data_IF_548311799642
#
_entry.id   IF_548311799642
#
_cell.length_a   1.000
_cell.length_b   1.000
_cell.length_c   1.000
_cell.angle_alpha   90.00
_cell.angle_beta   90.00
_cell.angle_gamma   90.00
#
_symmetry.space_group_name_H-M   'P 1'
#
loop_
_entity.id
_entity.type
_entity.pdbx_description
1 polymer ?
#
# COMPACT_ATOMS: atom_id res chain seq x y z
N UNK A 1 18.86 17.30 -27.09
CA UNK A 1 18.08 17.61 -25.43
C UNK A 1 16.54 18.14 -25.06
N UNK A 2 15.92 18.37 -26.58
CA UNK A 2 14.39 18.44 -26.37
C UNK A 2 13.48 17.03 -26.64
N UNK A 3 13.90 15.96 -26.97
CA UNK A 3 13.72 14.37 -26.85
C UNK A 3 13.44 13.81 -25.63
N UNK A 4 14.68 14.31 -24.68
CA UNK A 4 14.24 13.90 -23.22
C UNK A 4 13.58 14.31 -22.62
N UNK A 5 13.16 15.74 -22.67
CA UNK A 5 12.12 16.51 -21.81
C UNK A 5 11.18 16.35 -22.37
N UNK A 6 10.58 16.36 -23.40
CA UNK A 6 9.17 15.63 -24.02
C UNK A 6 8.81 14.50 -23.10
N UNK A 7 9.49 12.99 -23.42
CA UNK A 7 9.37 11.76 -22.77
C UNK A 7 9.24 12.33 -21.30
N UNK A 8 9.68 12.64 -20.85
CA UNK A 8 9.78 12.90 -19.30
C UNK A 8 8.35 13.68 -18.92
N UNK A 9 7.66 14.91 -19.59
CA UNK A 9 7.05 15.08 -19.49
C UNK A 9 5.49 14.28 -19.61
N UNK A 10 5.71 13.67 -20.87
CA UNK A 10 4.64 12.52 -20.87
C UNK A 10 4.76 10.86 -20.15
N UNK A 11 5.87 10.83 -19.55
CA UNK A 11 5.85 9.87 -18.35
C UNK A 11 4.82 10.08 -17.13
N UNK A 12 5.50 11.59 -16.87
CA UNK A 12 4.85 12.71 -15.71
C UNK A 12 3.20 12.10 -15.78
N UNK A 13 3.31 12.73 -16.89
CA UNK A 13 1.30 12.67 -17.20
C UNK A 13 0.83 11.10 -17.15
N UNK A 14 1.58 10.41 -17.32
CA UNK A 14 0.83 9.19 -17.68
C UNK A 14 1.04 8.24 -15.98
N UNK A 15 1.96 8.79 -15.52
CA UNK A 15 2.03 8.48 -13.88
C UNK A 15 0.87 9.19 -12.76
N UNK A 16 0.55 10.20 -13.06
CA UNK A 16 -0.03 11.10 -12.75
C UNK A 16 -1.41 11.08 -12.88
N UNK A 17 -2.26 10.82 -13.99
CA UNK A 17 -3.66 9.65 -14.56
C UNK A 17 -3.79 8.60 -13.79
N UNK A 18 -2.68 7.86 -13.87
CA UNK A 18 -2.99 6.59 -12.80
C UNK A 18 -2.88 6.66 -11.54
N UNK A 19 -2.38 7.55 -11.20
CA UNK A 19 -1.82 7.68 -9.30
C UNK A 19 -3.77 8.64 -9.32
N UNK A 20 -4.50 9.61 -10.44
CA UNK A 20 -5.87 10.47 -10.33
C UNK A 20 -6.54 9.09 -9.99
N UNK A 21 -6.61 8.14 -10.94
CA UNK A 21 -7.61 7.10 -11.13
C UNK A 21 -7.64 6.29 -9.91
N UNK A 22 -6.49 5.20 -9.29
CA UNK A 22 -6.70 5.06 -8.41
C UNK A 22 -7.06 5.37 -7.56
N UNK A 23 -6.74 6.95 -6.89
CA UNK A 23 -6.90 7.66 -5.69
C UNK A 23 -8.32 7.53 -6.02
N UNK A 24 -8.99 8.19 -7.32
CA UNK A 24 -10.82 8.09 -7.07
C UNK A 24 -11.58 6.64 -6.71
N UNK A 25 -10.75 5.95 -7.47
CA UNK A 25 -11.06 4.28 -6.77
C UNK A 25 -11.42 4.32 -4.98
N UNK A 26 -10.05 4.62 -4.42
CA UNK A 26 -10.08 3.95 -3.17
C UNK A 26 -10.51 5.13 -2.29
N UNK A 27 -10.63 6.54 -2.82
CA UNK A 27 -11.35 7.49 -2.02
C UNK A 27 -12.70 7.37 -1.93
N UNK A 28 -13.58 6.37 -2.62
CA UNK A 28 -14.88 6.10 -1.77
C UNK A 28 -15.06 4.85 -0.85
N UNK A 29 -14.13 4.47 -0.54
CA UNK A 29 -13.83 3.40 0.54
C UNK A 29 -13.02 4.39 1.82
N UNK A 30 -12.20 5.53 1.59
CA UNK A 30 -11.99 6.31 2.72
C UNK A 30 -12.64 6.59 3.60
N UNK A 31 -12.53 6.79 4.85
CA UNK A 31 -13.28 7.96 5.39
C UNK A 31 -12.27 8.36 6.93
N UNK A 32 -11.91 9.73 7.30
CA UNK A 32 -10.59 10.11 7.98
C UNK A 32 -11.72 10.58 9.48
N UNK A 33 -11.22 10.04 10.63
CA UNK A 33 -11.78 10.39 11.64
C UNK A 33 -12.16 11.75 12.26
N UNK A 34 -11.90 12.51 11.31
CA UNK A 34 -12.16 14.09 11.01
C UNK A 34 -13.68 14.05 9.97
N UNK A 35 -13.80 13.08 8.93
CA UNK A 35 -14.98 13.37 8.39
C UNK A 35 -15.41 11.93 8.09
N UNK A 36 -16.18 11.30 9.06
CA UNK A 36 -16.92 9.81 9.15
C UNK A 36 -17.56 9.90 8.00
N UNK A 37 -18.39 10.78 7.53
CA UNK A 37 -19.74 10.86 6.63
C UNK A 37 -19.28 11.32 5.34
N UNK A 38 -18.20 11.69 4.65
CA UNK A 38 -17.88 12.34 3.82
C UNK A 38 -16.36 11.48 3.37
N UNK A 39 -15.98 10.89 2.31
CA UNK A 39 -14.88 10.87 1.46
C UNK A 39 -13.98 12.01 1.17
N UNK A 40 -12.45 11.63 1.18
CA UNK A 40 -11.77 12.70 0.94
C UNK A 40 -11.60 13.11 -0.32
N UNK A 41 -11.42 14.60 -0.49
CA UNK A 41 -11.30 14.84 -1.88
C UNK A 41 -9.57 14.72 -2.27
N UNK A 42 -10.06 14.07 -3.62
CA UNK A 42 -8.68 13.98 -4.80
C UNK A 42 -8.10 14.97 -4.75
N UNK A 43 -6.91 15.59 -5.00
CA UNK A 43 -6.29 16.49 -5.62
C UNK A 43 -6.36 15.87 -7.44
N UNK A 44 -6.55 16.99 -8.14
CA UNK A 44 -6.43 16.54 -9.87
C UNK A 44 -5.09 16.26 -10.20
N UNK A 45 -4.41 16.59 -9.78
CA UNK A 45 -2.86 16.00 -10.19
C UNK A 45 -2.41 15.00 -9.66
N UNK A 46 -2.95 14.14 -9.11
CA UNK A 46 -2.90 12.56 -8.22
C UNK A 46 -1.93 12.89 -7.46
N UNK A 47 -1.22 13.90 -6.52
CA UNK A 47 -0.66 14.15 -5.76
C UNK A 47 -0.70 14.03 -4.38
N UNK A 48 -2.46 13.16 -3.90
CA UNK A 48 -2.73 13.02 -2.86
C UNK A 48 -4.41 13.47 -2.47
N UNK A 49 -4.64 12.95 -1.03
CA UNK A 49 -6.11 13.53 -0.37
C UNK A 49 -5.64 14.82 -0.06
N UNK A 50 -7.56 15.17 0.17
CA UNK A 50 -7.63 16.37 1.12
C UNK A 50 -9.01 15.77 1.80
N UNK A 51 -8.65 16.41 3.38
CA UNK A 51 -9.82 16.56 3.97
C UNK A 51 -10.91 17.30 4.17
N UNK A 52 -12.30 16.70 3.55
CA UNK A 52 -12.97 18.15 3.18
C UNK A 52 -13.31 18.85 4.53
N UNK A 53 -13.17 18.44 5.65
CA UNK A 53 -13.36 19.19 6.47
C UNK A 53 -12.58 20.55 7.41
N UNK A 54 -11.01 19.66 7.25
CA UNK A 54 -9.87 20.27 7.96
C UNK A 54 -9.27 20.78 6.88
N UNK A 55 -9.34 20.69 6.00
CA UNK A 55 -8.37 20.91 4.78
C UNK A 55 -6.94 20.17 5.08
N UNK A 56 -6.69 19.16 5.42
CA UNK A 56 -5.46 19.01 6.04
C UNK A 56 -5.20 17.43 4.61
N UNK A 57 -3.85 17.81 4.42
CA UNK A 57 -3.61 17.08 3.11
C UNK A 57 -2.95 16.10 3.26
N UNK A 58 -3.12 14.64 3.03
CA UNK A 58 -2.17 13.69 3.00
C UNK A 58 -1.23 13.52 1.56
N UNK A 59 -0.22 13.27 1.31
CA UNK A 59 0.75 13.30 -0.34
C UNK A 59 0.33 11.88 -0.02
N UNK A 60 0.41 11.80 -1.29
CA UNK A 60 0.90 10.30 -2.34
C UNK A 60 1.99 10.66 -3.00
N UNK A 61 2.78 9.57 -2.45
CA UNK A 61 4.48 9.73 -3.04
C UNK A 61 5.10 8.26 -3.37
N UNK A 62 5.95 8.41 -4.21
CA UNK A 62 6.04 6.80 -4.75
C UNK A 62 5.39 5.75 -4.28
N UNK A 63 3.99 5.42 -4.82
CA UNK A 63 2.82 4.43 -4.60
C UNK A 63 2.79 4.56 -3.21
N UNK A 64 2.76 5.20 -2.19
CA UNK A 64 2.49 5.32 -0.99
C UNK A 64 1.78 6.39 -0.68
N UNK A 65 0.42 6.37 0.22
CA UNK A 65 -0.57 7.74 0.44
C UNK A 65 0.01 7.61 1.84
N UNK A 66 0.22 9.11 2.48
CA UNK A 66 0.67 8.98 3.87
C UNK A 66 -0.16 9.54 4.78
N UNK A 67 -0.86 9.01 6.15
CA UNK A 67 -1.65 9.83 7.05
C UNK A 67 -1.21 9.98 8.13
N UNK A 68 -0.34 9.49 8.20
CA UNK A 68 0.25 9.50 9.53
C UNK A 68 1.09 11.00 9.71
N UNK A 69 1.98 11.53 8.30
CA UNK A 69 2.81 12.41 8.76
C UNK A 69 4.35 12.16 9.50
N UNK A 70 5.14 13.25 9.69
CA UNK A 70 6.32 13.09 10.33
C UNK A 70 5.96 12.89 11.82
N UNK A 71 4.96 12.86 12.25
CA UNK A 71 4.99 12.95 13.84
C UNK A 71 4.54 11.58 14.52
N UNK A 72 4.79 10.57 14.31
CA UNK A 72 4.71 9.38 15.00
C UNK A 72 6.12 8.75 15.41
N UNK A 73 6.08 9.49 17.15
CA UNK A 73 7.00 8.99 17.96
C UNK A 73 7.11 7.17 17.72
N UNK A 74 8.05 6.68 17.65
CA UNK A 74 8.43 5.59 17.22
C UNK A 74 8.06 4.71 19.13
N UNK A 75 7.64 4.33 19.03
CA UNK A 75 7.77 3.12 20.44
C UNK A 75 9.20 2.69 20.80
N UNK A 76 9.79 2.21 21.37
CA UNK A 76 11.00 0.98 22.10
C UNK A 76 11.04 0.07 20.84
N UNK A 77 10.35 -0.69 20.91
CA UNK A 77 9.63 -2.30 19.94
C UNK A 77 9.93 -1.67 18.80
N UNK A 78 9.24 -0.42 18.15
CA UNK A 78 9.53 -0.01 16.78
C UNK A 78 10.69 0.17 15.86
N UNK A 79 11.98 0.86 17.12
CA UNK A 79 13.03 1.19 16.86
C UNK A 79 14.02 0.17 16.94
N UNK A 80 13.57 -1.02 17.24
CA UNK A 80 13.89 -2.71 17.31
C UNK A 80 13.76 -3.50 15.76
N UNK A 81 12.18 -3.42 15.48
CA UNK A 81 11.81 -3.66 14.09
C UNK A 81 11.99 -3.24 13.05
N UNK A 82 12.76 -1.66 13.01
CA UNK A 82 12.93 -1.02 12.17
C UNK A 82 14.59 -0.67 11.78
N UNK A 83 15.09 -1.63 12.37
CA UNK A 83 16.43 -1.81 11.59
C UNK A 83 16.63 -2.44 10.31
N UNK A 84 16.47 -1.96 9.39
CA UNK A 84 16.98 -2.58 8.11
C UNK A 84 17.46 -3.88 8.28
N UNK A 85 18.11 -4.23 9.04
CA UNK A 85 18.91 -5.63 8.61
C UNK A 85 18.09 -6.55 9.31
N UNK A 86 17.21 -6.13 10.76
CA UNK A 86 16.99 -7.10 11.64
C UNK A 86 14.89 -7.57 10.82
N UNK A 87 14.30 -6.64 9.78
CA UNK A 87 13.74 -7.07 9.31
C UNK A 87 13.91 -7.65 7.85
N UNK A 88 15.24 -7.34 7.36
CA UNK A 88 16.08 -8.36 6.19
C UNK A 88 16.49 -9.48 6.28
N UNK A 89 16.96 -9.48 8.02
CA UNK A 89 17.52 -11.14 8.34
C UNK A 89 16.17 -11.62 8.94
N UNK A 90 15.07 -11.38 8.95
CA UNK A 90 14.00 -12.02 9.30
C UNK A 90 13.23 -12.31 7.81
N UNK A 91 13.26 -11.40 6.50
CA UNK A 91 13.23 -12.17 5.69
C UNK A 91 14.17 -13.29 4.94
N UNK A 92 15.14 -12.77 4.68
CA UNK A 92 16.31 -13.57 4.64
C UNK A 92 16.47 -15.29 5.09
N UNK A 93 16.02 -14.87 6.15
CA UNK A 93 16.16 -16.21 7.26
C UNK A 93 14.70 -16.78 7.31
N UNK A 94 13.65 -16.43 7.03
CA UNK A 94 12.52 -16.78 6.89
C UNK A 94 12.79 -17.99 6.34
N UNK A 95 13.29 -18.32 4.81
CA UNK A 95 12.66 -19.62 4.13
C UNK A 95 13.82 -20.69 5.32
N UNK A 96 15.27 -20.46 5.27
CA UNK A 96 15.54 -21.56 6.01
C UNK A 96 15.04 -21.07 7.84
N UNK A 97 14.48 -20.83 8.50
CA UNK A 97 13.88 -20.91 9.80
C UNK A 97 12.25 -21.60 9.70
N UNK A 98 11.84 -21.36 8.57
CA UNK A 98 10.51 -21.97 8.42
C UNK A 98 10.43 -23.41 7.68
N UNK A 99 11.91 -24.03 7.27
CA UNK A 99 11.77 -25.11 7.24
C UNK A 99 12.70 -25.80 8.11
N UNK A 100 13.28 -25.17 9.17
CA UNK A 100 13.96 -25.67 10.28
C UNK A 100 12.61 -25.54 10.87
N UNK A 101 11.16 -25.21 11.34
CA UNK A 101 10.13 -25.21 12.27
C UNK A 101 9.39 -25.30 11.86
N UNK A 102 9.39 -26.09 10.49
CA UNK A 102 8.29 -26.84 10.04
C UNK A 102 7.13 -25.85 9.52
N UNK A 103 6.91 -24.41 9.20
CA UNK A 103 6.10 -23.60 9.06
C UNK A 103 6.07 -23.43 7.71
N UNK A 104 4.44 -23.68 6.82
CA UNK A 104 4.53 -23.41 5.36
C UNK A 104 5.17 -22.55 4.48
N UNK A 105 5.52 -23.38 3.65
CA UNK A 105 5.81 -22.71 2.42
C UNK A 105 4.50 -21.29 1.98
N UNK A 106 5.14 -20.07 1.76
CA UNK A 106 4.43 -18.52 0.96
C UNK A 106 2.96 -19.07 -0.04
N UNK A 107 3.29 -19.81 -1.20
CA UNK A 107 2.15 -20.61 -1.91
C UNK A 107 1.31 -21.31 -0.88
N UNK A 108 1.45 -22.07 0.31
CA UNK A 108 0.78 -22.80 0.53
C UNK A 108 -0.04 -21.86 1.97
N UNK A 109 0.56 -20.72 2.03
CA UNK A 109 -0.16 -19.68 2.80
C UNK A 109 -1.20 -19.21 2.04
N UNK A 110 -0.99 -18.56 1.02
CA UNK A 110 -1.50 -18.27 -0.06
C UNK A 110 -2.92 -18.68 -0.72
N UNK A 111 -2.21 -19.99 -0.36
CA UNK A 111 -3.58 -21.16 -1.16
C UNK A 111 -4.42 -21.26 0.02
N UNK A 112 -4.30 -21.37 1.50
CA UNK A 112 -4.93 -21.83 2.65
C UNK A 112 -5.44 -20.10 2.60
N UNK A 113 -5.40 -19.05 2.79
CA UNK A 113 -6.41 -17.85 2.92
C UNK A 113 -7.21 -17.81 1.70
N UNK A 114 -6.52 -18.19 0.82
CA UNK A 114 -7.71 -18.00 -0.58
C UNK A 114 -8.65 -18.66 -0.61
N UNK A 115 -8.47 -19.73 0.32
CA UNK A 115 -9.84 -20.70 0.73
C UNK A 115 -10.88 -19.88 1.40
N UNK A 116 -10.46 -19.41 2.01
CA UNK A 116 -11.23 -18.30 3.35
C UNK A 116 -12.20 -16.90 2.74
N UNK A 117 -10.91 -16.22 2.53
CA UNK A 117 -11.27 -14.91 1.85
C UNK A 117 -11.28 -15.13 0.31
N UNK A 118 -11.74 -16.00 -0.22
CA UNK A 118 -12.46 -16.56 -1.72
C UNK A 118 -12.33 -15.16 -2.42
N UNK A 119 -10.95 -14.61 -2.59
CA UNK A 119 -10.92 -13.47 -3.63
C UNK A 119 -11.21 -13.40 -4.64
N UNK A 120 -11.97 -13.24 -5.67
CA UNK A 120 -12.21 -13.17 -6.68
C UNK A 120 -11.63 -11.99 -7.56
N UNK A 121 -11.71 -11.95 -9.61
CA UNK A 121 -11.95 -10.68 -10.22
C UNK A 121 -12.79 -9.64 -9.79
N UNK A 122 -12.42 -8.21 -9.83
CA UNK A 122 -13.24 -7.26 -9.54
C UNK A 122 -13.44 -6.66 -7.90
N UNK A 123 -12.89 -8.10 -6.96
CA UNK A 123 -12.68 -7.65 -5.65
C UNK A 123 -12.02 -6.34 -5.20
N UNK A 124 -12.40 -5.94 -3.91
CA UNK A 124 -11.56 -5.15 -3.15
C UNK A 124 -10.81 -5.92 -1.73
N UNK A 125 -9.55 -5.87 -1.51
CA UNK A 125 -8.80 -6.48 -0.85
C UNK A 125 -8.34 -5.44 0.32
N UNK A 126 -8.23 -5.48 1.72
CA UNK A 126 -7.43 -5.13 2.41
C UNK A 126 -6.62 -5.82 3.07
N UNK A 127 -5.07 -5.69 2.91
CA UNK A 127 -3.89 -6.34 3.88
C UNK A 127 -3.61 -4.89 4.75
N UNK A 128 -3.95 -6.01 5.66
CA UNK A 128 -3.62 -5.07 7.13
C UNK A 128 -2.33 -5.51 7.71
N UNK A 129 -1.50 -4.29 7.99
CA UNK A 129 -0.06 -4.79 8.10
C UNK A 129 0.97 -5.61 6.94
N UNK A 130 0.41 -4.96 6.06
CA UNK A 130 1.06 -5.71 4.55
C UNK A 130 2.75 -5.73 4.29
N UNK A 131 2.89 -5.45 5.45
CA UNK A 131 4.59 -5.08 5.44
C UNK A 131 5.67 -4.49 3.98
N UNK A 132 6.10 -5.73 3.57
CA UNK A 132 6.92 -5.62 1.61
C UNK A 132 6.12 -6.05 0.91
N UNK A 133 4.80 -5.64 1.55
CA UNK A 133 3.97 -6.39 0.19
C UNK A 133 3.90 -7.69 -0.32
N UNK A 134 3.87 -9.05 -0.32
CA UNK A 134 4.19 -10.27 -0.60
C UNK A 134 2.71 -10.62 -1.16
N UNK A 135 1.56 -10.81 0.16
CA UNK A 135 0.39 -11.44 0.13
C UNK A 135 -0.38 -9.68 -1.01
N UNK A 136 -0.28 -8.56 -0.53
CA UNK A 136 -0.65 -7.27 -1.17
C UNK A 136 -0.64 -7.64 -3.14
N UNK A 137 0.72 -8.27 -3.56
CA UNK A 137 0.98 -8.51 -4.56
C UNK A 137 0.01 -9.72 -5.12
N UNK A 138 0.08 -10.84 -4.30
CA UNK A 138 -0.87 -11.86 -4.47
C UNK A 138 -2.35 -11.65 -4.99
N UNK A 139 -2.32 -10.60 -3.91
CA UNK A 139 -4.28 -10.71 -3.91
C UNK A 139 -4.32 -9.63 -4.96
N UNK A 140 -3.53 -8.44 -5.29
CA UNK A 140 -3.91 -7.85 -6.59
C UNK A 140 -3.99 -8.52 -7.92
N UNK A 141 -2.74 -9.15 -8.42
CA UNK A 141 -2.82 -10.46 -9.30
C UNK A 141 -4.49 -11.42 -9.79
N UNK A 142 -4.47 -11.47 -8.02
CA UNK A 142 -5.87 -12.18 -8.06
C UNK A 142 -7.22 -11.19 -8.60
N UNK A 143 -7.36 -10.37 -7.96
CA UNK A 143 -8.54 -9.45 -8.37
C UNK A 143 -8.52 -9.02 -9.35
N UNK A 144 -7.70 -8.95 -10.33
CA UNK A 144 -7.39 -8.11 -11.25
C UNK A 144 -7.58 -6.78 -11.92
N UNK A 145 -7.34 -5.86 -13.02
CA UNK A 145 -7.56 -4.51 -13.27
C UNK A 145 -8.46 -3.70 -12.54
N UNK A 146 -9.74 -4.90 -12.78
CA UNK A 146 -10.68 -4.28 -12.19
C UNK A 146 -11.00 -3.98 -10.37
N UNK A 147 -10.40 -5.26 -10.05
CA UNK A 147 -9.99 -4.90 -8.32
C UNK A 147 -9.38 -4.33 -7.88
N UNK A 148 -9.64 -4.39 -6.25
CA UNK A 148 -8.27 -2.90 -5.50
C UNK A 148 -7.82 -3.83 -4.82
N UNK A 149 -6.53 -3.59 -4.52
CA UNK A 149 -5.83 -4.31 -3.07
C UNK A 149 -5.59 -2.89 -2.46
N UNK A 150 -5.71 -2.48 -0.70
CA UNK A 150 -5.35 -1.60 -0.38
C UNK A 150 -4.23 -2.24 0.43
N UNK A 151 -3.14 -2.22 0.46
CA UNK A 151 -2.12 -2.59 1.78
C UNK A 151 -1.48 -1.23 2.80
N UNK A 152 -2.23 -1.82 4.24
CA UNK A 152 -2.12 -0.62 5.05
C UNK A 152 -0.76 -1.31 6.00
N UNK A 153 0.30 0.05 6.01
CA UNK A 153 1.08 -0.87 7.28
C UNK A 153 1.93 0.76 7.92
N UNK A 154 2.54 1.13 9.27
CA UNK A 154 2.88 1.47 9.79
C UNK A 154 4.77 1.92 9.14
N UNK A 155 4.85 0.86 8.68
CA UNK A 155 6.92 1.45 8.59
C UNK A 155 6.36 1.61 7.17
N UNK A 156 7.12 3.41 6.99
CA UNK A 156 7.66 3.90 5.83
C UNK A 156 8.69 2.78 5.37
N UNK A 157 9.74 2.45 5.74
CA UNK A 157 10.42 1.48 5.40
C UNK A 157 10.28 -0.22 4.49
N UNK A 158 9.43 -0.49 5.14
CA UNK A 158 8.55 -1.35 4.66
C UNK A 158 7.73 -1.46 3.23
N UNK A 159 6.91 -0.57 3.77
CA UNK A 159 5.69 0.63 2.41
C UNK A 159 6.40 0.75 0.93
N UNK A 160 7.91 1.45 1.33
CA UNK A 160 9.17 1.56 0.10
C UNK A 160 9.37 0.30 -0.26
N UNK A 161 9.71 -0.95 0.28
CA UNK A 161 10.16 -2.24 -0.33
C UNK A 161 8.23 -2.27 -1.33
N UNK A 162 7.40 -2.24 -0.54
CA UNK A 162 6.16 -3.09 -1.07
C UNK A 162 5.78 -2.01 -2.57
N UNK A 163 6.28 -0.65 -2.31
CA UNK A 163 5.88 0.10 -3.72
C UNK A 163 6.78 -0.68 -4.39
N UNK A 164 8.20 -0.89 -4.27
CA UNK A 164 8.75 -1.53 -5.67
C UNK A 164 8.76 -2.81 -6.01
N UNK A 165 8.08 -3.45 -5.30
CA UNK A 165 7.28 -5.02 -5.81
C UNK A 165 5.88 -4.62 -6.37
N UNK A 166 5.37 -4.03 -6.01
CA UNK A 166 4.21 -3.03 -7.00
C UNK A 166 4.67 -2.97 -8.37
N UNK A 167 5.46 -2.11 -7.97
CA UNK A 167 5.80 -1.40 -9.44
C UNK A 167 6.75 -2.55 -10.04
N UNK A 168 7.44 -3.28 -9.49
CA UNK A 168 8.37 -4.21 -10.34
C UNK A 168 7.83 -5.54 -11.06
N UNK A 169 5.97 -5.60 -10.72
CA UNK A 169 5.18 -6.40 -10.96
C UNK A 169 4.03 -5.78 -11.93
N UNK A 170 4.10 -4.35 -12.18
CA UNK A 170 3.37 -3.56 -13.07
C UNK A 170 2.12 -3.51 -12.74
N UNK A 171 1.51 -3.51 -11.41
CA UNK A 171 0.32 -3.66 -10.77
C UNK A 171 -0.17 -2.00 -10.31
N UNK A 172 -1.32 -1.89 -11.09
CA UNK A 172 -1.45 -0.41 -11.12
C UNK A 172 -3.42 -0.46 -10.27
N UNK A 173 -3.83 -1.88 -9.10
CA UNK A 173 -4.72 -1.87 -9.08
C UNK A 173 -4.10 -1.91 -7.16
N UNK A 174 -3.40 -1.27 -7.15
CA UNK A 174 -2.90 -1.30 -5.72
C UNK A 174 -2.26 -0.34 -5.03
N UNK A 175 -2.98 0.51 -3.94
CA UNK A 175 -2.91 1.92 -2.84
C UNK A 175 -2.29 1.26 -1.56
N UNK A 176 -0.84 1.57 -1.47
CA UNK A 176 -0.45 1.64 -0.33
C UNK A 176 -0.52 2.83 0.40
N UNK A 177 -1.09 2.65 1.59
CA UNK A 177 -1.41 3.60 2.68
C UNK A 177 -0.39 3.34 3.68
N UNK A 178 0.31 4.40 4.27
CA UNK A 178 0.89 4.84 5.22
C UNK A 178 -0.11 5.10 6.88
N UNK A 179 -0.46 3.66 7.38
CA UNK A 179 -1.44 4.19 8.54
C UNK A 179 -1.36 3.35 9.88
N UNK A 180 -2.14 4.15 10.71
CA UNK A 180 -2.18 2.78 12.11
C UNK A 180 -3.15 2.05 11.83
N UNK A 181 -2.97 1.18 12.27
CA UNK A 181 -4.14 -0.29 12.10
C UNK A 181 -4.99 -0.05 13.78
N UNK A 182 -4.93 0.69 14.23
CA UNK A 182 -5.87 0.77 15.69
C UNK A 182 -7.05 1.61 14.79
N UNK A 183 -6.72 2.77 14.15
CA UNK A 183 -7.35 3.56 13.51
C UNK A 183 -7.75 3.63 12.35
N UNK A 184 -8.25 2.71 11.42
CA UNK A 184 -8.53 2.37 10.34
C UNK A 184 -9.43 3.28 9.15
N UNK A 185 -8.88 3.94 8.72
CA UNK A 185 -9.53 5.04 8.10
C UNK A 185 -10.49 4.91 6.72
N UNK A 186 -11.27 3.58 6.76
CA UNK A 186 -12.29 3.15 6.11
C UNK A 186 -13.80 2.96 6.97
N UNK A 187 -15.21 3.09 5.92
CA UNK A 187 -15.92 2.78 6.39
C UNK A 187 -16.65 1.59 6.53
#
# INVERSE_FOLDING_TARGET
MHWTQVFLMEKHSILSDQALRLLERAALLLRFPTSPDRPPEVLSDGSGLRCPVTGRFFPYRGGVLDLLGDSLEKTFTQHTLDTSFTAWVYDRFRGPLTRLLNSPDFPVEVATIQRVLQAQAGNTVLDLACGQGNFTVEWAKRVGPEGLVIGLDISRALLARAAYHVNRWGLDNVLLIRGDAHQLPFA
#
